data_IF_293543234693
#
_entry.id   IF_293543234693
#
_cell.length_a   1.000
_cell.length_b   1.000
_cell.length_c   1.000
_cell.angle_alpha   90.00
_cell.angle_beta   90.00
_cell.angle_gamma   90.00
#
_symmetry.space_group_name_H-M   'P 1'
#
loop_
_entity.id
_entity.type
_entity.pdbx_description
1 polymer ?
#
# COMPACT_ATOMS: atom_id res chain seq x y z
N UNK A 1 10.18 -11.80 -4.14
CA UNK A 1 8.97 -11.78 -2.72
C UNK A 1 10.83 -11.58 -1.61
N UNK A 2 10.61 -10.71 -0.85
CA UNK A 2 11.24 -10.41 0.26
C UNK A 2 10.76 -9.81 1.48
N UNK A 3 11.12 -10.54 2.75
CA UNK A 3 10.79 -9.57 4.13
C UNK A 3 11.73 -8.89 4.56
N UNK A 4 11.21 -7.69 5.23
CA UNK A 4 11.87 -6.50 5.89
C UNK A 4 11.86 -5.95 7.00
N UNK A 5 12.06 -5.96 8.24
CA UNK A 5 11.89 -5.52 9.22
C UNK A 5 12.55 -3.90 8.80
N UNK A 6 11.62 -3.04 9.32
CA UNK A 6 11.69 -1.28 9.29
C UNK A 6 11.55 -0.53 10.43
N UNK A 7 11.84 -0.06 11.28
CA UNK A 7 11.54 0.61 12.44
C UNK A 7 10.68 -0.03 13.37
N UNK A 8 10.78 -1.35 13.12
CA UNK A 8 9.87 -2.28 14.00
C UNK A 8 8.29 -2.82 13.63
N UNK A 9 8.69 -2.98 11.86
CA UNK A 9 7.60 -2.87 11.27
C UNK A 9 7.86 -3.79 9.93
N UNK A 10 7.34 -5.09 10.56
CA UNK A 10 7.58 -6.12 8.98
C UNK A 10 6.89 -6.18 7.70
N UNK A 11 7.54 -5.75 6.65
CA UNK A 11 7.50 -5.27 5.49
C UNK A 11 7.39 -6.44 4.57
N UNK A 12 6.70 -6.86 4.06
CA UNK A 12 6.61 -7.48 2.75
C UNK A 12 6.55 -7.28 1.31
N UNK A 13 7.92 -7.28 1.14
CA UNK A 13 7.66 -6.77 -1.00
C UNK A 13 8.46 -7.85 -1.96
N UNK A 14 6.68 -7.19 -2.70
CA UNK A 14 6.79 -8.26 -3.73
C UNK A 14 7.52 -7.81 -4.81
N UNK A 15 8.27 -8.49 -5.64
CA UNK A 15 9.24 -8.53 -6.47
C UNK A 15 8.21 -7.79 -7.82
N UNK A 16 9.28 -7.01 -8.54
CA UNK A 16 8.85 -5.87 -9.74
C UNK A 16 7.94 -7.22 -10.93
N UNK A 17 8.45 -8.51 -11.24
CA UNK A 17 7.70 -9.11 -12.29
C UNK A 17 7.10 -10.44 -11.28
N UNK A 18 5.44 -11.11 -11.61
CA UNK A 18 4.93 -11.38 -11.28
C UNK A 18 3.56 -11.50 -11.70
N UNK A 19 2.55 -12.20 -11.45
CA UNK A 19 1.17 -11.69 -11.64
C UNK A 19 0.71 -10.77 -11.43
N UNK A 20 -0.12 -9.87 -12.42
CA UNK A 20 -0.80 -8.77 -11.55
C UNK A 20 -1.93 -8.85 -10.38
N UNK A 21 -1.95 -8.41 -9.91
CA UNK A 21 -2.92 -8.26 -9.02
C UNK A 21 -4.20 -6.93 -9.25
N UNK A 22 -5.33 -7.98 -9.66
CA UNK A 22 -6.51 -7.28 -10.53
C UNK A 22 -7.86 -7.59 -9.49
N UNK A 23 -7.86 -8.31 -8.52
CA UNK A 23 -9.25 -8.75 -8.03
C UNK A 23 -9.31 -8.80 -6.94
N UNK A 24 -10.22 -9.14 -5.73
CA UNK A 24 -9.77 -9.10 -4.40
C UNK A 24 -9.46 -10.47 -4.33
N UNK A 25 -9.15 -11.63 -5.26
CA UNK A 25 -9.26 -13.00 -4.97
C UNK A 25 -7.87 -12.78 -4.65
N UNK A 26 -6.91 -12.27 -5.94
CA UNK A 26 -5.80 -11.46 -5.48
C UNK A 26 -4.91 -11.05 -4.47
N UNK A 27 -5.99 -10.60 -4.00
CA UNK A 27 -5.56 -9.56 -2.53
C UNK A 27 -5.67 -10.84 -1.49
N UNK A 28 -6.63 -11.94 -1.51
CA UNK A 28 -6.26 -12.76 -0.63
C UNK A 28 -5.33 -13.70 -0.45
N UNK A 29 -4.46 -13.58 -1.60
CA UNK A 29 -3.36 -14.31 -1.89
C UNK A 29 -2.47 -13.32 -1.11
N UNK A 30 -2.45 -12.52 -1.22
CA UNK A 30 -1.49 -11.15 -0.77
C UNK A 30 -1.73 -11.19 0.75
N UNK A 31 -3.00 -11.47 1.36
CA UNK A 31 -2.99 -11.86 3.00
C UNK A 31 -2.18 -13.07 3.26
N UNK A 32 -2.53 -13.92 2.65
CA UNK A 32 -2.17 -15.39 2.83
C UNK A 32 -0.60 -15.06 2.90
N UNK A 33 0.43 -14.98 2.11
CA UNK A 33 1.75 -14.20 2.17
C UNK A 33 1.83 -13.57 3.47
N UNK A 34 1.24 -12.14 3.81
CA UNK A 34 1.42 -11.65 4.64
C UNK A 34 1.02 -12.44 6.06
N UNK A 35 0.33 -12.56 6.15
CA UNK A 35 0.37 -14.05 7.52
C UNK A 35 1.50 -15.10 7.52
N UNK A 36 1.70 -15.29 6.47
CA UNK A 36 2.82 -16.83 6.77
C UNK A 36 4.29 -16.03 6.52
N UNK A 37 4.31 -15.00 6.91
CA UNK A 37 5.42 -14.06 7.35
C UNK A 37 5.53 -12.98 8.28
N UNK A 38 4.28 -12.70 8.67
CA UNK A 38 3.91 -12.23 9.89
C UNK A 38 3.66 -10.74 9.33
N UNK A 39 3.73 -10.37 8.50
CA UNK A 39 3.84 -9.01 7.59
C UNK A 39 3.09 -8.06 7.94
N UNK A 40 3.13 -7.07 8.40
CA UNK A 40 1.84 -5.80 8.79
C UNK A 40 1.82 -5.10 7.78
N UNK A 41 2.75 -5.06 6.64
CA UNK A 41 2.60 -3.84 5.70
C UNK A 41 3.01 -4.65 3.90
N UNK A 42 2.47 -4.66 3.46
CA UNK A 42 2.44 -5.21 1.60
C UNK A 42 3.19 -4.30 0.92
N UNK A 43 4.32 -3.97 0.61
CA UNK A 43 5.02 -3.31 -0.67
C UNK A 43 4.33 -3.76 -1.84
N UNK A 44 3.35 -2.68 -3.14
CA UNK A 44 3.49 -3.93 -3.99
C UNK A 44 4.08 -3.32 -5.09
N UNK A 45 4.80 -3.29 -6.20
CA UNK A 45 5.41 -2.37 -7.20
C UNK A 45 4.21 -1.91 -7.73
N UNK A 46 4.34 -1.13 -8.31
CA UNK A 46 3.25 -0.07 -9.60
C UNK A 46 2.92 -1.17 -10.68
N UNK A 47 4.06 -2.00 -11.14
CA UNK A 47 3.77 -2.90 -12.15
C UNK A 47 3.28 -3.74 -11.85
N UNK A 48 3.10 -4.38 -10.80
CA UNK A 48 2.40 -5.39 -10.27
C UNK A 48 0.82 -5.04 -10.25
N UNK A 49 0.55 -3.95 -10.14
CA UNK A 49 -0.93 -3.56 -10.18
C UNK A 49 -2.17 -3.73 -11.53
N UNK A 50 -2.67 -3.87 -11.55
CA UNK A 50 -4.15 -4.12 -12.72
C UNK A 50 -4.23 -2.50 -13.22
N UNK A 51 -3.62 -2.20 -14.01
CA UNK A 51 -4.36 -0.58 -14.39
C UNK A 51 -5.75 -0.37 -14.12
N UNK A 52 -6.45 -0.93 -13.80
CA UNK A 52 -7.70 -0.74 -13.28
C UNK A 52 -7.94 -0.40 -12.19
N UNK A 53 -6.76 -0.65 -11.34
CA UNK A 53 -6.89 -0.02 -9.69
C UNK A 53 -6.90 1.56 -9.17
N UNK A 54 -6.08 2.15 -11.05
CA UNK A 54 -5.93 3.11 -10.90
C UNK A 54 -7.16 4.33 -11.60
N UNK A 55 -8.55 3.29 -12.05
CA UNK A 55 -9.66 3.42 -12.49
C UNK A 55 -10.58 3.50 -11.44
N UNK A 56 -10.90 4.74 -10.21
CA UNK A 56 -11.76 4.41 -9.04
C UNK A 56 -13.10 4.22 -9.55
N UNK A 57 -13.60 4.61 -11.19
CA UNK A 57 -15.04 3.59 -11.15
C UNK A 57 -14.74 2.22 -10.46
N UNK A 58 -14.01 1.89 -10.85
CA UNK A 58 -13.92 0.18 -10.83
C UNK A 58 -14.10 -0.47 -9.65
N UNK A 59 -13.77 0.42 -8.33
CA UNK A 59 -13.90 0.01 -7.27
C UNK A 59 -12.69 -0.87 -6.71
N UNK A 60 -11.90 -1.03 -7.78
CA UNK A 60 -10.92 -2.13 -7.37
C UNK A 60 -10.24 -1.85 -6.31
N UNK A 61 -9.67 -0.78 -6.19
CA UNK A 61 -8.53 -0.21 -5.40
C UNK A 61 -9.02 -0.41 -4.06
N UNK A 62 -10.21 0.20 -3.82
CA UNK A 62 -11.07 -0.01 -2.48
C UNK A 62 -11.12 -1.56 -2.00
N UNK A 63 -11.64 -2.40 -3.13
CA UNK A 63 -12.23 -3.63 -2.81
C UNK A 63 -10.39 -4.52 -2.38
N UNK A 64 -9.61 -4.11 -3.19
CA UNK A 64 -8.04 -4.72 -2.48
C UNK A 64 -7.65 -4.03 -1.01
N UNK A 65 -7.93 -2.64 -1.25
CA UNK A 65 -7.58 -2.26 0.22
C UNK A 65 -8.33 -2.78 1.59
N UNK A 66 -9.78 -2.71 1.39
CA UNK A 66 -10.40 -3.06 2.15
C UNK A 66 -10.02 -4.97 2.44
N UNK A 67 -10.01 -5.22 1.72
CA UNK A 67 -9.46 -6.98 2.17
C UNK A 67 -8.50 -7.20 2.83
N UNK A 68 -7.34 -6.71 2.76
CA UNK A 68 -6.15 -6.19 3.29
C UNK A 68 -6.57 -5.71 4.72
N UNK A 69 -7.35 -4.82 4.98
CA UNK A 69 -7.90 -4.20 5.92
C UNK A 69 -8.23 -4.94 6.62
N UNK A 70 -9.01 -5.58 6.76
CA UNK A 70 -10.11 -6.73 7.31
C UNK A 70 -9.36 -8.07 7.94
N UNK A 71 -7.55 -7.83 7.39
CA UNK A 71 -6.64 -8.61 8.03
C UNK A 71 -5.42 -8.06 8.53
N UNK A 72 -5.95 -6.37 8.72
CA UNK A 72 -5.34 -5.47 9.65
C UNK A 72 -4.35 -5.44 9.34
N UNK A 73 -3.62 -5.95 7.42
CA UNK A 73 -2.70 -5.30 6.49
C UNK A 73 -2.66 -4.28 5.84
N UNK A 74 -1.54 -3.27 6.04
CA UNK A 74 -1.56 -1.82 5.12
C UNK A 74 -1.01 -1.98 3.97
N UNK A 75 -1.06 -1.23 3.02
CA UNK A 75 -0.77 -1.47 1.77
C UNK A 75 0.06 -0.48 1.32
N UNK A 76 0.86 -0.48 0.82
CA UNK A 76 1.49 0.63 0.12
C UNK A 76 2.26 -0.06 -1.50
N UNK A 77 1.44 0.95 -1.81
CA UNK A 77 1.91 1.09 -3.30
C UNK A 77 3.35 1.95 -4.05
N UNK A 78 4.45 1.26 -4.55
CA UNK A 78 5.65 1.69 -4.91
C UNK A 78 6.02 1.85 -6.25
N UNK A 79 6.08 3.21 -6.17
CA UNK A 79 6.28 3.42 -7.92
C UNK A 79 5.77 4.90 -8.29
N UNK A 80 6.25 5.19 -9.67
CA UNK A 80 6.17 6.64 -10.24
C UNK A 80 4.69 6.59 -10.57
N UNK A 81 3.30 7.40 -10.29
CA UNK A 81 2.28 7.34 -10.42
C UNK A 81 2.03 8.37 -11.40
N UNK A 82 2.94 9.27 -11.10
CA UNK A 82 2.28 10.87 -11.60
C UNK A 82 2.10 11.07 -13.06
N UNK A 83 2.25 9.96 -14.15
CA UNK A 83 1.19 9.98 -15.00
C UNK A 83 -0.30 9.51 -14.96
N UNK A 84 -0.66 9.17 -14.13
CA UNK A 84 -2.21 9.05 -13.77
C UNK A 84 -2.76 9.81 -13.34
N UNK A 85 -2.36 10.48 -12.32
CA UNK A 85 -2.75 11.49 -11.49
C UNK A 85 -2.86 12.44 -11.87
N UNK A 86 -2.15 13.02 -13.07
CA UNK A 86 -1.92 14.11 -13.95
C UNK A 86 -3.43 14.06 -14.73
N UNK A 87 -3.61 13.13 -15.11
CA UNK A 87 -4.94 12.65 -15.98
C UNK A 87 -6.50 12.34 -14.98
N UNK A 88 -6.21 12.95 -14.13
CA UNK A 88 -7.12 12.21 -12.81
C UNK A 88 -7.53 13.43 -11.74
N UNK A 89 -8.27 14.25 -11.51
CA UNK A 89 -8.10 15.04 -10.25
C UNK A 89 -8.51 14.25 -9.06
N UNK A 90 -9.80 13.19 -9.78
CA UNK A 90 -10.29 12.43 -8.15
C UNK A 90 -9.24 11.72 -8.11
N UNK A 91 -8.43 10.99 -8.88
CA UNK A 91 -6.86 10.25 -8.50
C UNK A 91 -6.32 11.15 -7.38
N UNK A 92 -6.18 11.70 -8.20
CA UNK A 92 -4.77 12.80 -7.32
C UNK A 92 -5.48 12.94 -5.89
N UNK A 93 -6.82 13.23 -5.66
CA UNK A 93 -7.51 13.75 -4.00
C UNK A 93 -7.10 12.43 -3.55
N UNK A 94 -7.53 11.33 -4.22
CA UNK A 94 -8.22 10.16 -3.39
C UNK A 94 -6.16 9.60 -2.90
N UNK A 95 -5.14 9.61 -3.53
CA UNK A 95 -3.82 9.32 -3.25
C UNK A 95 -3.47 10.38 -1.93
N UNK A 96 -4.01 11.99 -2.20
CA UNK A 96 -2.88 12.50 -1.21
C UNK A 96 -4.34 12.01 0.35
N UNK A 97 -5.39 11.32 0.52
CA UNK A 97 -6.57 11.39 1.05
C UNK A 97 -6.14 10.00 1.95
N UNK A 98 -5.46 9.15 1.06
CA UNK A 98 -4.71 7.72 1.61
C UNK A 98 -3.69 8.26 2.07
N UNK A 99 -2.56 8.99 1.81
CA UNK A 99 -1.70 9.18 1.82
C UNK A 99 -1.64 9.61 3.78
N UNK A 100 -2.73 10.29 3.79
CA UNK A 100 -2.96 11.15 5.32
C UNK A 100 -3.03 9.91 6.14
N UNK A 101 -3.64 8.94 5.81
CA UNK A 101 -4.39 7.59 6.78
C UNK A 101 -2.82 6.33 6.88
N UNK A 102 -3.36 5.45 7.43
CA UNK A 102 -2.12 4.51 7.81
C UNK A 102 -2.41 3.23 6.76
N UNK A 103 -3.42 3.06 6.23
CA UNK A 103 -4.23 2.27 5.71
C UNK A 103 -3.52 1.72 4.12
N UNK A 104 -3.57 2.83 3.27
CA UNK A 104 -2.98 2.42 1.76
C UNK A 104 -2.38 3.73 1.62
N UNK A 105 -0.55 3.36 1.34
CA UNK A 105 0.23 4.80 1.04
C UNK A 105 0.89 4.77 -0.18
N UNK A 106 0.66 5.34 -0.86
CA UNK A 106 1.90 5.65 -2.63
C UNK A 106 2.88 6.07 -2.15
N UNK A 107 3.89 5.63 -2.74
CA UNK A 107 5.41 5.97 -2.73
C UNK A 107 6.19 5.89 -4.15
N UNK A 108 6.68 6.92 -3.27
CA UNK A 108 7.68 6.57 -5.32
C UNK A 108 8.86 5.98 -5.31
N UNK A 109 9.01 5.19 -4.14
CA UNK A 109 10.28 4.28 -3.75
C UNK A 109 10.48 3.83 -2.61
N UNK A 110 11.58 2.44 -2.82
CA UNK A 110 11.12 1.81 -1.65
C UNK A 110 12.18 3.28 -0.14
N UNK A 111 13.18 4.13 -0.44
CA UNK A 111 13.28 4.87 0.24
C UNK A 111 12.16 5.95 0.81
N UNK A 112 11.48 5.97 0.14
CA UNK A 112 10.36 7.00 0.61
C UNK A 112 9.19 6.32 1.59
N UNK A 113 8.98 4.85 1.42
CA UNK A 113 8.44 4.22 2.30
C UNK A 113 9.38 3.72 3.44
N UNK A 114 10.56 3.53 3.56
CA UNK A 114 11.25 3.27 4.88
C UNK A 114 11.27 4.52 5.72
N UNK A 115 11.30 6.17 4.78
CA UNK A 115 11.31 7.32 5.70
C UNK A 115 9.96 7.56 6.08
N UNK A 116 9.04 7.22 5.46
CA UNK A 116 7.87 7.16 6.05
C UNK A 116 7.44 6.36 7.55
N UNK A 117 8.03 5.09 7.41
CA UNK A 117 8.33 3.90 8.61
C UNK A 117 8.97 4.35 9.57
N UNK A 118 9.56 5.70 10.01
CA UNK A 118 10.56 6.66 10.72
C UNK A 118 9.98 7.46 10.75
N UNK A 119 9.56 7.96 10.49
CA UNK A 119 8.60 9.53 10.80
C UNK A 119 7.79 9.68 11.94
N UNK A 120 7.88 10.46 12.89
CA UNK A 120 7.11 10.78 13.94
C UNK A 120 5.38 10.46 13.65
N UNK A 121 5.07 9.85 14.80
CA UNK A 121 3.45 9.91 14.36
C UNK A 121 2.90 11.63 14.34
N UNK A 122 1.48 11.15 14.16
CA UNK A 122 1.23 12.74 14.52
C UNK A 122 0.86 12.79 15.88
N UNK A 123 0.65 13.98 16.74
CA UNK A 123 0.54 13.90 17.88
C UNK A 123 -0.68 12.98 18.83
N UNK A 124 -1.69 13.22 18.14
CA UNK A 124 -2.76 12.66 17.91
C UNK A 124 -2.26 11.01 18.74
N UNK A 125 -1.77 10.43 17.85
CA UNK A 125 -0.96 9.23 18.00
C UNK A 125 -0.15 8.88 19.73
N UNK A 126 0.83 10.02 19.43
CA UNK A 126 1.55 9.89 20.21
C UNK A 126 1.09 9.85 21.85
N UNK A 127 0.00 10.33 21.76
CA UNK A 127 -0.03 11.01 23.03
C UNK A 127 -0.72 10.11 23.98
N UNK A 128 -0.59 9.77 24.18
CA UNK A 128 -0.63 9.97 24.72
C UNK A 128 0.01 9.50 24.87
N UNK A 129 0.58 9.79 24.67
CA UNK A 129 0.99 9.94 25.28
C UNK A 129 1.64 9.73 24.53
N UNK A 130 1.22 9.83 23.86
CA UNK A 130 1.60 9.70 23.63
C UNK A 130 2.33 9.48 23.52
#
# INVERSE_FOLDING_TARGET
MRIDEQHGVRVLLLDLEGARISTPDDAADLVGSAWSHQAELVAVPVERLDPKFFRLKTGIAGEITQKLVNYRIRLAVVGDISDVVAKSDALRDFVRESNRGGQLWFVADEAELAARLVAPRPVGDAAPGS
#
